data_IF_205299093389
#
_entry.id   IF_205299093389
#
_cell.length_a   1.000
_cell.length_b   1.000
_cell.length_c   1.000
_cell.angle_alpha   90.00
_cell.angle_beta   90.00
_cell.angle_gamma   90.00
#
_symmetry.space_group_name_H-M   'P 1'
#
loop_
_entity.id
_entity.type
_entity.pdbx_description
1 polymer ?
#
# COMPACT_ATOMS: atom_id res chain seq x y z
N UNK A 1 15.41 47.10 22.98
CA UNK A 1 14.91 45.60 22.06
C UNK A 1 15.62 44.55 22.33
N UNK A 2 14.61 43.30 22.45
CA UNK A 2 14.70 41.77 23.73
C UNK A 2 15.05 41.31 22.47
N UNK A 3 16.42 40.59 22.70
CA UNK A 3 17.21 39.54 21.91
C UNK A 3 16.41 37.87 22.52
N UNK A 4 16.17 37.35 20.68
CA UNK A 4 15.22 36.00 20.82
C UNK A 4 15.67 35.10 21.44
N UNK A 5 15.02 34.44 22.16
CA UNK A 5 15.01 33.10 23.12
C UNK A 5 15.44 32.29 22.13
N UNK A 6 17.48 31.84 22.72
CA UNK A 6 18.18 30.61 22.01
C UNK A 6 17.61 29.73 21.97
N UNK A 7 17.07 29.22 21.97
CA UNK A 7 16.27 27.79 22.07
C UNK A 7 14.67 28.23 20.51
N UNK A 8 14.24 29.19 20.13
CA UNK A 8 13.57 29.98 18.92
C UNK A 8 15.12 29.27 17.75
N UNK A 9 16.06 30.02 18.18
CA UNK A 9 17.08 29.77 16.81
C UNK A 9 17.70 28.72 16.77
N UNK A 10 17.91 27.56 17.50
CA UNK A 10 18.16 25.85 17.70
C UNK A 10 17.07 25.47 17.33
N UNK A 11 15.64 25.61 17.09
CA UNK A 11 14.71 25.08 16.94
C UNK A 11 14.55 24.84 15.12
N UNK A 12 14.70 26.25 14.94
CA UNK A 12 14.91 27.02 13.09
C UNK A 12 16.01 26.31 12.94
N UNK A 13 16.53 26.13 13.47
CA UNK A 13 18.14 25.49 12.67
C UNK A 13 17.74 23.62 12.63
N UNK A 14 17.65 23.62 13.32
CA UNK A 14 16.94 21.42 13.94
C UNK A 14 16.21 21.23 12.19
N UNK A 15 15.15 22.73 12.27
CA UNK A 15 14.33 22.31 11.19
C UNK A 15 14.75 22.37 9.78
N UNK A 16 15.22 23.62 9.99
CA UNK A 16 16.61 23.61 8.55
C UNK A 16 17.64 22.83 8.26
N UNK A 17 17.94 21.81 8.96
CA UNK A 17 18.82 21.03 8.70
C UNK A 17 17.85 19.75 8.51
N UNK A 18 16.76 19.69 8.76
CA UNK A 18 15.64 18.40 8.84
C UNK A 18 15.36 18.15 7.34
N UNK A 19 14.77 19.34 6.63
CA UNK A 19 14.52 19.96 5.39
C UNK A 19 15.69 19.74 4.06
N UNK A 20 17.30 20.37 4.75
CA UNK A 20 17.79 20.33 4.32
C UNK A 20 18.50 18.90 3.66
N UNK A 21 18.61 17.49 4.75
CA UNK A 21 18.60 16.41 4.21
C UNK A 21 17.32 15.68 3.68
N UNK A 22 15.92 16.06 3.87
CA UNK A 22 15.31 15.00 2.87
C UNK A 22 15.26 16.31 1.62
N UNK A 23 15.43 17.22 1.35
CA UNK A 23 16.25 17.44 -0.41
C UNK A 23 17.47 16.88 -0.87
N UNK A 24 17.91 16.72 -0.25
CA UNK A 24 19.59 15.65 -0.66
C UNK A 24 19.03 14.39 -0.48
N UNK A 25 18.37 13.97 0.25
CA UNK A 25 18.25 12.34 -0.11
C UNK A 25 16.80 12.37 -1.43
N UNK A 26 16.56 13.01 -1.55
CA UNK A 26 15.63 13.03 -2.67
C UNK A 26 16.57 13.27 -4.16
N UNK A 27 17.35 13.74 -3.71
CA UNK A 27 18.34 14.28 -4.87
C UNK A 27 19.63 13.07 -5.68
N UNK A 28 18.82 11.44 -4.97
CA UNK A 28 20.08 11.05 -5.29
C UNK A 28 19.13 9.93 -5.66
N UNK A 29 18.02 9.82 -5.56
CA UNK A 29 17.69 8.61 -6.67
C UNK A 29 18.31 7.99 -8.38
N UNK A 30 19.73 7.92 -8.47
CA UNK A 30 19.58 7.17 -10.04
C UNK A 30 19.68 5.73 -10.36
N UNK A 31 18.10 6.05 -10.42
CA UNK A 31 17.04 5.08 -11.43
C UNK A 31 18.29 4.69 -12.17
N UNK A 32 18.72 3.76 -12.40
CA UNK A 32 19.47 3.34 -13.38
C UNK A 32 18.43 3.59 -14.54
N UNK A 33 18.86 3.94 -15.90
CA UNK A 33 17.44 3.82 -17.27
C UNK A 33 18.18 2.28 -17.48
N UNK A 34 16.89 1.34 -17.16
CA UNK A 34 16.61 0.10 -17.92
C UNK A 34 16.66 -0.21 -18.98
N UNK A 35 17.93 0.32 -19.57
CA UNK A 35 17.44 -0.03 -21.25
C UNK A 35 16.85 -1.13 -21.18
N UNK A 36 15.96 -1.17 -22.07
CA UNK A 36 15.37 -2.31 -22.36
C UNK A 36 16.00 -3.46 -23.01
N UNK A 37 17.30 -4.17 -22.19
CA UNK A 37 17.93 -5.08 -22.78
C UNK A 37 16.49 -6.23 -23.22
N UNK A 38 16.71 -6.73 -24.67
CA UNK A 38 15.85 -7.97 -25.08
C UNK A 38 16.39 -9.02 -24.25
N UNK A 39 15.57 -9.51 -23.13
CA UNK A 39 15.60 -10.87 -22.42
C UNK A 39 15.22 -11.65 -23.62
N UNK A 40 15.36 -12.59 -23.72
CA UNK A 40 14.35 -13.85 -24.32
C UNK A 40 12.93 -14.35 -23.90
N UNK A 41 12.04 -14.73 -24.93
CA UNK A 41 10.44 -14.27 -24.31
C UNK A 41 10.39 -15.57 -24.62
N UNK A 42 10.35 -16.28 -23.33
CA UNK A 42 9.09 -17.53 -23.24
C UNK A 42 9.38 -18.42 -22.08
N UNK A 43 10.66 -18.52 -21.46
CA UNK A 43 10.76 -19.45 -20.50
C UNK A 43 10.37 -18.92 -19.07
N UNK A 44 10.20 -17.80 -18.36
CA UNK A 44 9.76 -17.74 -17.17
C UNK A 44 8.58 -17.65 -16.49
N UNK A 45 7.40 -17.41 -17.53
CA UNK A 45 6.01 -16.81 -17.02
C UNK A 45 5.46 -18.82 -16.83
N UNK A 46 5.70 -19.91 -17.75
CA UNK A 46 5.41 -21.26 -17.62
C UNK A 46 5.70 -21.59 -16.10
N UNK A 47 7.24 -21.03 -15.57
CA UNK A 47 7.67 -21.83 -14.45
C UNK A 47 7.03 -21.25 -13.25
N UNK A 48 6.28 -19.72 -13.50
CA UNK A 48 5.97 -18.74 -12.05
C UNK A 48 4.39 -19.80 -11.98
N UNK A 49 3.52 -19.64 -13.41
CA UNK A 49 2.35 -20.19 -13.44
C UNK A 49 2.42 -21.61 -12.65
N UNK A 50 3.56 -22.56 -13.51
CA UNK A 50 3.49 -23.90 -12.35
C UNK A 50 3.72 -24.18 -11.22
N UNK A 51 4.53 -23.62 -10.38
CA UNK A 51 4.53 -23.40 -9.38
C UNK A 51 3.39 -22.84 -8.19
N UNK A 52 2.53 -21.83 -8.90
CA UNK A 52 1.38 -20.81 -8.37
C UNK A 52 0.37 -21.53 -8.50
N UNK A 53 -0.21 -22.15 -9.66
CA UNK A 53 -1.47 -22.45 -9.83
C UNK A 53 -1.96 -23.69 -9.06
N UNK A 54 -1.01 -24.75 -8.29
CA UNK A 54 -1.30 -25.79 -7.53
C UNK A 54 -2.04 -25.44 -6.07
N UNK A 55 -1.33 -23.84 -5.49
CA UNK A 55 -1.77 -23.18 -4.44
C UNK A 55 -3.12 -23.14 -4.13
N UNK A 56 -3.89 -23.60 -2.65
CA UNK A 56 -4.78 -23.82 -2.45
C UNK A 56 -5.40 -22.59 -1.64
N UNK A 57 -5.93 -21.62 -2.60
CA UNK A 57 -6.64 -20.47 -2.14
C UNK A 57 -8.10 -20.28 -2.62
N UNK A 58 -9.04 -19.70 -1.15
CA UNK A 58 -9.69 -18.93 -1.48
C UNK A 58 -10.86 -17.99 -2.36
N UNK A 59 -9.62 -17.30 -2.90
CA UNK A 59 -9.90 -16.66 -4.04
C UNK A 59 -9.11 -17.15 -5.21
N UNK A 60 -8.99 -15.88 -6.45
CA UNK A 60 -8.28 -16.32 -7.53
C UNK A 60 -6.71 -15.62 -7.70
N UNK A 61 -6.52 -16.47 -8.56
CA UNK A 61 -5.21 -16.03 -8.96
C UNK A 61 -5.11 -15.87 -10.62
N UNK A 62 -4.97 -15.01 -10.92
CA UNK A 62 -5.12 -14.79 -12.95
C UNK A 62 -3.96 -14.34 -13.48
N UNK A 63 -4.00 -15.34 -14.69
CA UNK A 63 -2.92 -15.23 -15.40
C UNK A 63 -3.20 -14.47 -16.81
N UNK A 64 -4.70 -13.87 -17.02
CA UNK A 64 -5.21 -13.54 -17.84
C UNK A 64 -6.02 -12.02 -17.17
N UNK A 65 -5.99 -11.73 -18.20
CA UNK A 65 -6.41 -10.00 -18.37
C UNK A 65 -5.70 -8.60 -17.61
N UNK A 66 -4.68 -9.17 -17.01
CA UNK A 66 -3.56 -8.31 -16.12
C UNK A 66 -3.45 -7.10 -17.00
N UNK A 67 -4.03 -6.92 -17.89
CA UNK A 67 -3.41 -5.11 -18.36
C UNK A 67 -4.05 -4.00 -17.30
N UNK A 68 -4.81 -4.49 -16.34
CA UNK A 68 -5.11 -3.57 -15.23
C UNK A 68 -4.29 -2.98 -14.09
N UNK A 69 -4.01 -3.83 -13.70
CA UNK A 69 -2.40 -3.99 -12.84
C UNK A 69 -1.37 -3.31 -13.22
N UNK A 70 -1.03 -2.91 -14.78
CA UNK A 70 -0.06 -2.80 -15.31
C UNK A 70 -0.22 -0.94 -15.31
N UNK A 71 -1.22 -0.53 -14.75
CA UNK A 71 -1.89 1.33 -15.06
C UNK A 71 -1.43 1.99 -13.71
N UNK A 72 -1.59 2.57 -12.95
CA UNK A 72 -1.80 4.01 -11.90
C UNK A 72 -2.87 5.21 -12.32
N UNK A 73 -2.78 6.01 -12.08
CA UNK A 73 -3.86 7.10 -11.24
C UNK A 73 -2.57 8.37 -12.21
N UNK A 74 -1.10 7.69 -12.30
CA UNK A 74 -0.17 9.23 -12.70
C UNK A 74 -0.25 8.34 -14.43
N UNK A 75 -0.76 7.15 -14.81
CA UNK A 75 -0.47 7.08 -16.38
C UNK A 75 0.53 7.28 -16.93
N UNK A 76 1.67 7.13 -16.04
CA UNK A 76 3.09 7.53 -17.03
C UNK A 76 3.71 6.34 -16.99
N UNK A 77 3.73 5.45 -16.07
CA UNK A 77 4.76 3.63 -16.13
C UNK A 77 3.49 2.30 -16.53
N UNK A 78 3.90 2.05 -16.99
CA UNK A 78 3.40 0.40 -17.50
C UNK A 78 3.88 -0.65 -17.66
N UNK A 79 4.02 -1.14 -16.12
CA UNK A 79 4.62 -2.36 -15.66
C UNK A 79 3.70 -3.69 -15.57
N UNK A 80 3.88 -4.28 -16.48
CA UNK A 80 2.74 -5.77 -16.84
C UNK A 80 3.21 -6.76 -15.86
N UNK A 81 2.55 -7.13 -14.62
CA UNK A 81 2.72 -8.30 -14.23
C UNK A 81 2.54 -9.78 -14.35
N UNK A 82 3.30 -10.80 -13.63
CA UNK A 82 3.11 -12.03 -14.16
C UNK A 82 1.57 -12.86 -13.97
N UNK A 83 0.81 -11.65 -12.79
CA UNK A 83 -0.55 -12.84 -12.22
C UNK A 83 -0.71 -10.94 -11.49
N UNK A 84 -2.38 -11.77 -11.35
CA UNK A 84 -3.24 -10.90 -10.56
C UNK A 84 -3.46 -11.35 -9.09
N UNK A 85 -3.41 -11.39 -8.14
CA UNK A 85 -4.33 -12.07 -6.53
C UNK A 85 -5.59 -11.36 -6.66
N UNK A 86 -6.91 -11.78 -6.56
CA UNK A 86 -7.51 -11.46 -6.26
C UNK A 86 -8.04 -12.38 -4.68
N UNK A 87 -7.68 -11.96 -3.50
CA UNK A 87 -7.68 -12.79 -2.68
C UNK A 87 -9.19 -12.39 -1.65
N UNK A 88 -9.83 -13.67 -1.43
CA UNK A 88 -10.47 -13.83 -0.65
C UNK A 88 -10.58 -13.45 0.93
N UNK A 89 -9.45 -14.20 1.22
CA UNK A 89 -9.03 -14.57 2.77
C UNK A 89 -7.93 -13.46 2.68
N UNK A 90 -6.97 -13.41 4.44
CA UNK A 90 -5.96 -12.91 4.43
C UNK A 90 -4.67 -13.79 4.35
N UNK A 91 -5.44 -15.26 4.38
CA UNK A 91 -4.57 -16.68 4.26
C UNK A 91 -3.70 -16.59 2.82
N UNK A 92 -4.84 -15.99 1.93
CA UNK A 92 -4.54 -16.65 0.31
C UNK A 92 -3.34 -15.55 0.31
N UNK A 93 -3.10 -13.85 0.50
CA UNK A 93 -2.05 -13.84 1.12
C UNK A 93 -0.82 -13.86 1.32
N UNK A 94 -1.16 -14.47 2.54
CA UNK A 94 0.01 -14.90 3.52
C UNK A 94 0.52 -16.34 2.46
N UNK A 95 -0.34 -17.06 1.82
CA UNK A 95 0.14 -18.33 1.19
C UNK A 95 1.23 -18.10 0.18
N UNK A 96 0.36 -16.61 -0.70
CA UNK A 96 1.52 -16.62 -1.71
C UNK A 96 3.00 -15.90 -1.67
N UNK A 97 2.83 -15.08 -0.34
CA UNK A 97 4.16 -14.79 0.05
C UNK A 97 5.00 -15.27 0.98
N UNK A 98 4.21 -16.62 1.24
CA UNK A 98 5.33 -17.77 1.59
C UNK A 98 5.88 -17.93 0.89
N UNK A 99 4.97 -19.11 -0.64
CA UNK A 99 5.36 -19.19 -1.48
C UNK A 99 6.81 -19.10 -2.02
N UNK A 100 6.14 -17.41 -2.50
CA UNK A 100 7.56 -16.58 -3.02
C UNK A 100 8.57 -16.62 -2.35
N UNK A 101 8.79 -16.86 -0.60
CA UNK A 101 9.93 -16.96 0.09
C UNK A 101 10.36 -17.66 -0.03
N UNK A 102 9.76 -19.35 -0.07
CA UNK A 102 10.42 -20.88 0.04
C UNK A 102 11.12 -20.95 -1.50
N UNK A 103 11.03 -20.19 -2.66
CA UNK A 103 11.21 -20.09 -3.70
C UNK A 103 12.83 -19.47 -3.67
N UNK A 104 12.69 -18.97 -2.89
CA UNK A 104 14.11 -17.60 -2.20
C UNK A 104 14.01 -16.67 -3.26
N UNK A 105 15.40 -16.14 -3.56
CA UNK A 105 15.72 -14.65 -3.93
C UNK A 105 16.47 -14.72 -5.68
N UNK A 106 16.43 -16.49 -5.91
CA UNK A 106 16.73 -16.36 -7.25
C UNK A 106 15.29 -16.27 -8.43
N UNK A 107 14.17 -16.41 -7.84
CA UNK A 107 13.07 -16.00 -8.33
C UNK A 107 12.70 -15.12 -8.99
N UNK A 108 13.41 -13.83 -8.87
CA UNK A 108 13.31 -12.26 -8.91
C UNK A 108 11.72 -12.17 -8.71
N UNK A 109 10.88 -12.92 -8.44
CA UNK A 109 9.71 -12.62 -8.00
C UNK A 109 9.25 -11.60 -7.02
N UNK A 110 8.33 -10.05 -7.47
CA UNK A 110 8.41 -9.23 -6.73
C UNK A 110 6.76 -9.46 -6.83
N UNK A 111 5.91 -8.96 -5.15
CA UNK A 111 4.77 -8.65 -4.81
C UNK A 111 4.48 -7.00 -4.32
N UNK A 112 3.14 -6.87 -5.14
CA UNK A 112 2.87 -5.45 -4.97
C UNK A 112 1.14 -5.74 -4.58
N UNK A 113 1.10 -4.86 -3.40
CA UNK A 113 -0.46 -4.59 -2.75
C UNK A 113 -0.86 -3.17 -3.49
N UNK A 114 -2.33 -3.55 -4.24
CA UNK A 114 -2.95 -2.73 -5.21
C UNK A 114 -3.75 -1.98 -4.33
N UNK A 115 -3.96 -1.33 -4.00
CA UNK A 115 -5.49 -0.42 -3.71
C UNK A 115 -6.23 -0.16 -4.15
N UNK A 116 -6.97 1.30 -4.63
CA UNK A 116 -7.67 1.90 -5.71
C UNK A 116 -6.45 2.23 -6.77
N UNK A 117 -5.16 1.95 -7.11
CA UNK A 117 -4.15 2.36 -7.82
C UNK A 117 -4.06 3.75 -7.97
N UNK A 118 -3.81 4.27 -7.22
CA UNK A 118 -4.66 6.11 -6.34
C UNK A 118 -2.63 6.23 -6.79
N UNK A 119 -1.49 5.30 -6.93
CA UNK A 119 -0.30 5.45 -6.96
C UNK A 119 0.05 6.55 -8.58
N UNK A 120 1.19 7.39 -8.80
CA UNK A 120 1.73 8.34 -9.65
C UNK A 120 2.78 7.65 -10.77
N UNK A 121 3.43 6.70 -9.95
CA UNK A 121 4.86 6.39 -10.07
C UNK A 121 4.91 4.82 -10.08
N UNK A 122 4.13 4.20 -10.56
CA UNK A 122 4.59 2.84 -10.27
C UNK A 122 4.69 2.22 -9.10
N UNK A 123 3.97 2.73 -7.82
CA UNK A 123 4.05 2.03 -6.65
C UNK A 123 3.34 1.10 -6.28
N UNK A 124 2.78 0.92 -7.41
CA UNK A 124 1.56 0.04 -6.47
C UNK A 124 1.27 -1.28 -8.18
N UNK A 125 2.07 -1.16 -9.01
CA UNK A 125 2.80 -2.55 -10.19
C UNK A 125 3.55 -3.20 -9.42
N UNK A 126 3.82 -4.56 -10.30
CA UNK A 126 4.62 -5.22 -9.96
C UNK A 126 5.04 -5.90 -11.28
N UNK A 127 6.51 -5.58 -11.91
CA UNK A 127 6.60 -5.90 -13.45
C UNK A 127 7.36 -7.22 -13.38
N UNK A 128 6.86 -8.02 -13.93
CA UNK A 128 6.51 -9.60 -13.84
C UNK A 128 6.96 -10.14 -12.68
N UNK A 129 5.76 -9.88 -11.51
CA UNK A 129 5.41 -10.32 -10.51
C UNK A 129 4.10 -10.93 -10.05
N UNK A 130 3.79 -10.41 -9.06
CA UNK A 130 2.40 -10.53 -8.68
C UNK A 130 1.43 -9.50 -8.03
N UNK A 131 0.42 -9.09 -8.38
CA UNK A 131 -0.28 -7.83 -8.02
C UNK A 131 -1.33 -8.40 -7.65
N UNK A 132 -1.44 -7.83 -5.64
CA UNK A 132 -2.86 -8.19 -4.91
C UNK A 132 -3.25 -7.11 -4.84
N UNK A 133 -4.46 -7.16 -5.88
CA UNK A 133 -6.05 -6.62 -5.51
C UNK A 133 -6.46 -6.61 -4.43
N UNK A 134 -6.22 -5.58 -3.58
CA UNK A 134 -6.48 -5.83 -2.18
C UNK A 134 -8.21 -5.33 -1.74
N UNK A 135 -8.74 -4.40 -2.91
CA UNK A 135 -10.24 -4.24 -2.64
C UNK A 135 -10.86 -5.72 -2.91
N UNK A 136 -10.10 -6.85 -3.61
CA UNK A 136 -11.12 -8.26 -3.54
C UNK A 136 -11.05 -9.26 -2.35
N UNK A 137 -10.05 -8.49 -1.49
CA UNK A 137 -10.37 -8.78 0.08
C UNK A 137 -11.59 -8.76 0.68
N UNK A 138 -12.37 -10.08 0.87
CA UNK A 138 -13.36 -10.20 1.90
C UNK A 138 -12.71 -10.30 3.26
N UNK A 139 -12.81 -8.98 3.66
CA UNK A 139 -12.28 -9.18 5.09
C UNK A 139 -13.79 -9.10 5.91
N UNK A 140 -13.41 -9.33 7.02
CA UNK A 140 -14.76 -9.07 8.03
C UNK A 140 -15.23 -7.60 7.78
N UNK A 141 -16.98 -7.77 7.52
CA UNK A 141 -17.51 -6.53 7.80
C UNK A 141 -17.24 -5.61 8.38
N UNK A 142 -17.57 -4.56 8.29
CA UNK A 142 -16.98 -3.12 9.22
C UNK A 142 -17.68 -3.69 10.53
N UNK A 143 -16.50 -3.74 11.70
CA UNK A 143 -17.25 -3.96 13.54
C UNK A 143 -16.93 -2.18 14.07
N UNK A 144 -18.27 -1.92 13.84
CA UNK A 144 -18.06 -0.59 15.04
C UNK A 144 -18.35 -1.14 16.03
N UNK A 145 -17.21 -0.31 17.03
CA UNK A 145 -17.52 -0.04 18.73
C UNK A 145 -17.26 0.88 19.31
N UNK A 146 -18.71 1.17 19.97
CA UNK A 146 -19.69 2.55 20.28
C UNK A 146 -19.16 3.01 21.63
N UNK A 147 -18.18 2.71 21.86
CA UNK A 147 -17.70 2.37 24.04
C UNK A 147 -17.17 3.78 23.96
N UNK A 148 -16.48 3.93 25.45
CA UNK A 148 -15.96 5.19 25.38
C UNK A 148 -14.96 5.86 24.79
N UNK A 149 -13.95 4.76 23.85
CA UNK A 149 -13.36 5.28 23.08
C UNK A 149 -13.70 4.06 21.65
N UNK A 150 -14.89 5.53 20.89
CA UNK A 150 -15.16 4.57 19.95
C UNK A 150 -14.18 4.40 18.53
N UNK A 151 -14.31 2.75 17.69
CA UNK A 151 -13.42 2.98 17.03
C UNK A 151 -14.31 2.00 15.99
N UNK A 152 -13.76 1.60 14.45
CA UNK A 152 -14.09 0.56 13.46
C UNK A 152 -12.94 -0.13 13.09
N UNK A 153 -13.10 -1.04 12.96
CA UNK A 153 -12.35 -2.17 12.04
C UNK A 153 -12.54 -3.01 10.72
N UNK A 154 -11.64 -2.57 10.01
CA UNK A 154 -12.04 -2.19 8.74
C UNK A 154 -10.86 -3.21 7.59
N UNK A 155 -11.05 -3.64 6.78
CA UNK A 155 -10.36 -4.10 5.60
C UNK A 155 -9.24 -2.93 5.12
N UNK A 156 -7.70 -3.62 4.86
CA UNK A 156 -7.01 -2.79 4.52
C UNK A 156 -7.21 -2.25 2.99
N UNK A 157 -7.96 -2.97 2.47
CA UNK A 157 -8.67 -2.64 0.92
C UNK A 157 -9.68 -2.05 0.97
N UNK A 158 -10.44 -1.44 1.60
CA UNK A 158 -12.22 -1.06 2.40
C UNK A 158 -11.15 0.49 1.53
N UNK A 159 -12.41 1.06 0.99
CA UNK A 159 -12.23 2.55 0.81
C UNK A 159 -12.91 3.60 2.03
N UNK A 160 -12.01 4.75 2.00
CA UNK A 160 -12.57 5.59 2.85
C UNK A 160 -13.87 6.14 2.97
N UNK A 161 -14.67 6.11 1.32
CA UNK A 161 -16.07 7.03 2.06
C UNK A 161 -16.89 5.43 1.65
N UNK A 162 -16.44 4.42 1.74
CA UNK A 162 -17.66 3.47 2.63
C UNK A 162 -17.84 3.39 3.79
N UNK A 163 -16.61 4.08 4.57
CA UNK A 163 -16.21 4.10 5.97
C UNK A 163 -16.73 5.15 6.83
N UNK A 164 -17.24 6.23 5.82
CA UNK A 164 -17.63 7.68 6.08
C UNK A 164 -19.25 7.16 5.91
N UNK A 165 -19.34 6.51 5.10
CA UNK A 165 -21.50 6.21 5.08
C UNK A 165 -21.51 5.66 5.79
N UNK A 166 -21.08 4.21 6.05
CA UNK A 166 -21.02 3.31 7.34
C UNK A 166 -21.12 3.84 8.27
N UNK A 167 -20.00 5.14 9.30
CA UNK A 167 -19.56 5.03 10.16
C UNK A 167 -21.28 6.11 10.97
N UNK A 168 -21.29 7.26 9.54
CA UNK A 168 -22.79 7.71 9.75
C UNK A 168 -23.71 7.48 10.24
N UNK A 169 -24.37 6.14 10.02
CA UNK A 169 -25.31 5.68 10.44
C UNK A 169 -25.54 5.37 12.30
N UNK A 170 -23.98 4.97 12.83
CA UNK A 170 -23.49 4.98 13.74
C UNK A 170 -23.70 6.30 14.25
N UNK A 171 -23.23 7.75 13.99
CA UNK A 171 -23.39 9.12 14.63
C UNK A 171 -21.73 9.06 14.88
N UNK A 172 -20.60 8.41 14.10
CA UNK A 172 -19.56 8.33 14.13
C UNK A 172 -19.16 8.59 13.13
N UNK A 173 -17.55 9.25 13.37
CA UNK A 173 -16.40 9.75 12.14
C UNK A 173 -14.95 9.47 12.36
N UNK A 174 -14.73 9.04 11.18
CA UNK A 174 -13.03 9.47 11.55
C UNK A 174 -12.68 11.00 11.73
N UNK A 175 -11.92 10.98 12.33
CA UNK A 175 -11.22 12.36 12.98
C UNK A 175 -10.34 12.94 11.89
N UNK A 176 -9.01 12.09 11.14
CA UNK A 176 -8.59 12.45 9.98
C UNK A 176 -8.66 12.00 8.77
N UNK A 177 -8.77 12.87 7.82
CA UNK A 177 -9.09 12.25 6.46
C UNK A 177 -7.61 12.72 5.07
N UNK A 178 -8.34 12.33 3.85
CA UNK A 178 -7.53 12.97 2.64
C UNK A 178 -8.73 13.54 2.08
N UNK A 179 -8.25 14.40 1.50
CA UNK A 179 -9.03 15.50 0.22
C UNK A 179 -9.97 14.71 -0.49
N UNK A 180 -9.89 13.29 -1.42
CA UNK A 180 -10.25 12.50 -2.39
C UNK A 180 -10.07 10.87 -1.27
N UNK A 181 -11.69 10.86 -1.15
CA UNK A 181 -12.26 9.66 -0.22
C UNK A 181 -12.28 8.31 -0.87
N UNK A 182 -12.12 8.04 -2.55
CA UNK A 182 -11.96 6.72 -3.39
C UNK A 182 -10.27 6.42 -2.74
N UNK A 183 -9.89 6.48 -2.12
CA UNK A 183 -8.83 5.72 -1.88
C UNK A 183 -9.10 4.78 -0.21
N UNK A 184 -8.13 3.57 -0.89
CA UNK A 184 -7.87 2.74 0.45
C UNK A 184 -7.56 2.79 1.60
N UNK A 185 -7.71 2.54 2.61
CA UNK A 185 -6.98 2.33 4.12
C UNK A 185 -5.76 1.80 4.18
N UNK A 186 -5.45 1.12 3.68
CA UNK A 186 -3.81 0.14 3.48
C UNK A 186 -3.21 1.51 2.63
N UNK A 187 -3.81 1.86 1.68
CA UNK A 187 -3.17 2.74 0.71
C UNK A 187 -2.65 4.43 1.40
N UNK A 188 -3.59 4.86 1.68
CA UNK A 188 -3.41 5.92 2.59
C UNK A 188 -2.30 6.23 3.91
N UNK A 189 -2.40 4.89 4.77
CA UNK A 189 -1.46 4.47 5.87
C UNK A 189 -0.69 3.48 5.57
N UNK A 190 0.00 3.49 4.69
CA UNK A 190 1.45 3.26 3.76
C UNK A 190 2.36 4.58 3.49
N UNK A 191 1.16 5.93 3.42
CA UNK A 191 1.97 7.06 3.05
C UNK A 191 1.92 8.11 4.56
N UNK A 192 0.89 8.72 5.00
CA UNK A 192 0.32 9.15 5.82
C UNK A 192 -1.28 9.48 5.91
N UNK A 193 -2.06 10.12 5.08
CA UNK A 193 -3.16 10.91 4.70
C UNK A 193 -3.30 11.62 5.46
N UNK A 194 -3.23 12.51 4.69
CA UNK A 194 -3.31 13.98 5.06
C UNK A 194 -4.64 14.91 4.17
N UNK A 195 -5.44 15.48 5.04
CA UNK A 195 -5.95 17.05 4.75
C UNK A 195 -6.45 17.91 5.81
N UNK A 196 -7.48 18.96 5.64
CA UNK A 196 -7.74 20.38 6.63
C UNK A 196 -7.42 19.42 8.07
N UNK A 197 -7.96 18.59 8.78
CA UNK A 197 -8.17 17.97 9.98
C UNK A 197 -6.93 17.87 10.37
N UNK A 198 -5.64 17.27 9.45
CA UNK A 198 -4.04 17.21 10.28
C UNK A 198 -3.37 17.91 11.10
N UNK A 199 -4.03 19.52 11.06
CA UNK A 199 -3.01 20.08 12.23
C UNK A 199 -4.02 20.38 13.75
N UNK A 200 -5.18 19.34 13.44
CA UNK A 200 -5.73 19.51 15.14
C UNK A 200 -5.51 17.52 15.55
N UNK A 201 -5.80 16.67 14.69
CA UNK A 201 -5.78 15.33 14.76
C UNK A 201 -4.77 14.47 14.51
N UNK A 202 -3.70 15.18 13.66
CA UNK A 202 -2.46 14.67 12.75
C UNK A 202 -2.86 14.34 11.97
N UNK A 203 -2.07 13.47 10.82
CA UNK A 203 -2.92 12.11 9.26
C UNK A 203 -3.09 11.48 10.24
N UNK A 204 -3.89 10.67 9.02
CA UNK A 204 -4.79 9.39 8.95
C UNK A 204 -3.84 8.66 10.02
N UNK A 205 -2.63 8.02 10.02
CA UNK A 205 -1.56 7.19 10.70
C UNK A 205 -1.38 7.90 12.09
N UNK A 206 -1.76 9.03 12.54
CA UNK A 206 -1.85 9.34 13.75
C UNK A 206 -3.20 8.72 14.85
N UNK A 207 -4.04 8.35 13.76
CA UNK A 207 -5.67 7.88 14.42
C UNK A 207 -5.89 6.28 14.11
N UNK A 208 -4.74 5.35 14.05
CA UNK A 208 -4.99 4.30 14.19
C UNK A 208 -4.49 2.94 15.20
N UNK A 209 -4.83 2.63 16.06
CA UNK A 209 -4.97 1.90 16.84
C UNK A 209 -4.10 0.66 16.99
N UNK A 210 -4.54 0.10 16.59
CA UNK A 210 -3.69 -1.28 15.74
C UNK A 210 -4.09 -1.88 14.28
N UNK A 211 -3.11 -2.60 13.77
CA UNK A 211 -3.00 -3.07 12.38
C UNK A 211 -2.66 -4.58 12.34
N UNK A 212 -3.43 -5.30 11.29
CA UNK A 212 -3.18 -6.63 10.51
C UNK A 212 -2.33 -6.75 9.99
N UNK A 213 -0.99 -7.09 9.92
CA UNK A 213 0.01 -7.24 8.82
C UNK A 213 0.84 -8.48 8.41
N UNK A 214 0.55 -8.78 7.01
CA UNK A 214 1.14 -10.24 6.64
C UNK A 214 2.47 -9.68 6.50
N UNK A 215 3.52 -10.51 6.42
CA UNK A 215 4.55 -9.79 6.51
C UNK A 215 5.69 -10.85 5.55
N UNK A 216 6.99 -10.43 4.92
CA UNK A 216 7.46 -11.06 3.63
C UNK A 216 8.45 -11.82 5.04
N UNK A 217 8.57 -11.89 6.20
CA UNK A 217 9.27 -12.58 7.14
C UNK A 217 9.07 -14.15 7.95
N UNK A 218 9.24 -14.88 8.20
CA UNK A 218 8.89 -15.77 8.89
C UNK A 218 8.60 -15.61 9.90
N UNK A 219 8.87 -14.79 10.34
CA UNK A 219 8.64 -14.51 12.08
C UNK A 219 7.22 -13.79 12.11
N UNK A 220 6.47 -14.23 13.05
CA UNK A 220 5.82 -13.16 13.73
C UNK A 220 6.95 -12.56 15.39
#
# INVERSE_FOLDING_TARGET
MKTPPQNLLKQNRMILIFLIVVLLSTCSTHHPLAKATIFPRSSSSSNIQLSLKPLILDGNLSFENIHEAATDFGNIYHFLPSAILYPETVSDISTIIKNINEMGTTSGLTVAARGNGHSVQGQAQAYRGIVIDMKSLRGPEMQFYTGELPYVDVSGGELWVNILNESLKHGLSPKSWTDFLRLTVGGTLSNAGISGQAFRHGPQINNVYQLEVVTASPQL
#
